data_IF_440119681483
#
_entry.id   IF_440119681483
#
_cell.length_a   1.000
_cell.length_b   1.000
_cell.length_c   1.000
_cell.angle_alpha   90.00
_cell.angle_beta   90.00
_cell.angle_gamma   90.00
#
_symmetry.space_group_name_H-M   'P 1'
#
loop_
_entity.id
_entity.type
_entity.pdbx_description
1 polymer ?
#
# COMPACT_ATOMS: atom_id res chain seq x y z
N UNK A 1 0.36 12.32 14.26
CA UNK A 1 -0.55 11.90 13.20
C UNK A 1 -1.61 10.63 13.28
N UNK A 2 -2.96 10.77 13.17
CA UNK A 2 -3.57 9.61 13.43
C UNK A 2 -3.74 8.81 11.58
N UNK A 3 -4.06 7.49 11.96
CA UNK A 3 -4.03 6.69 10.46
C UNK A 3 -4.92 7.18 9.76
N UNK A 4 -6.63 7.70 9.94
CA UNK A 4 -7.51 7.91 9.27
C UNK A 4 -7.02 9.37 8.75
N UNK A 5 -5.88 10.06 9.58
CA UNK A 5 -5.44 11.51 8.35
C UNK A 5 -4.06 10.84 7.47
N UNK A 6 -3.27 10.09 8.17
CA UNK A 6 -2.49 9.52 7.02
C UNK A 6 -3.27 9.12 5.74
N UNK A 7 -4.30 8.28 6.26
CA UNK A 7 -5.24 8.02 4.58
C UNK A 7 -5.25 9.41 3.50
N UNK A 8 -5.99 10.20 4.90
CA UNK A 8 -6.02 11.34 3.69
C UNK A 8 -5.03 12.06 3.44
N UNK A 9 -4.13 12.56 3.53
CA UNK A 9 -2.70 12.92 3.38
C UNK A 9 -2.09 12.36 2.26
N UNK A 10 -2.10 10.89 2.17
CA UNK A 10 -0.57 10.03 1.35
C UNK A 10 -1.46 10.55 0.04
N UNK A 11 -0.63 10.76 -0.94
CA UNK A 11 -0.43 11.04 -2.16
C UNK A 11 0.67 10.09 -2.97
N UNK A 12 0.63 9.95 -3.69
CA UNK A 12 1.84 8.67 -5.19
C UNK A 12 2.44 9.75 -5.64
N UNK A 13 3.52 9.92 -4.37
CA UNK A 13 5.04 11.30 -4.66
C UNK A 13 6.09 9.69 -5.46
N UNK A 14 6.58 10.63 -6.56
CA UNK A 14 7.61 9.97 -7.64
C UNK A 14 8.69 10.66 -7.50
N UNK A 15 9.06 11.70 -7.19
CA UNK A 15 10.01 12.78 -7.57
C UNK A 15 10.80 12.91 -5.97
N UNK A 16 11.70 12.74 -5.41
CA UNK A 16 12.18 12.70 -4.39
C UNK A 16 13.66 13.49 -4.22
N UNK A 17 13.79 14.09 -2.80
CA UNK A 17 15.09 14.60 -3.01
C UNK A 17 16.15 14.09 -2.16
N UNK A 18 17.21 14.39 -1.86
CA UNK A 18 18.75 13.82 -2.08
C UNK A 18 18.83 13.86 -0.66
N UNK A 19 18.07 14.34 0.87
CA UNK A 19 17.73 14.14 1.89
C UNK A 19 17.71 12.92 2.26
N UNK A 20 19.14 12.40 3.39
CA UNK A 20 19.14 11.01 3.62
C UNK A 20 18.04 10.83 4.72
N UNK A 21 17.30 9.13 5.33
CA UNK A 21 16.43 8.81 6.33
C UNK A 21 17.25 8.89 7.61
N UNK A 22 16.74 9.81 8.54
CA UNK A 22 17.57 9.57 9.93
C UNK A 22 17.36 8.38 10.50
N UNK A 23 18.38 7.89 11.48
CA UNK A 23 18.21 6.77 11.99
C UNK A 23 17.10 6.21 12.55
N UNK A 24 16.76 7.13 13.53
CA UNK A 24 15.30 7.10 14.02
C UNK A 24 14.12 6.82 13.14
N UNK A 25 14.41 6.99 12.00
CA UNK A 25 12.85 6.86 11.43
C UNK A 25 13.43 5.50 10.81
N UNK A 26 14.36 4.91 10.40
CA UNK A 26 14.56 3.65 9.80
C UNK A 26 14.58 2.74 11.20
N UNK A 27 15.06 3.23 12.18
CA UNK A 27 14.57 2.33 13.69
C UNK A 27 13.28 1.71 13.64
N UNK A 28 12.04 2.56 13.12
CA UNK A 28 10.78 2.85 13.30
C UNK A 28 10.65 2.19 12.18
N UNK A 29 10.83 2.24 11.02
CA UNK A 29 10.44 1.26 10.53
C UNK A 29 10.84 -0.19 10.35
N UNK A 30 11.55 -0.40 10.43
CA UNK A 30 12.38 -1.90 10.77
C UNK A 30 11.82 -2.37 12.00
N UNK A 31 10.83 -1.73 13.06
CA UNK A 31 10.61 -1.90 14.09
C UNK A 31 8.90 -3.13 13.39
N UNK A 32 8.54 -1.65 12.82
CA UNK A 32 7.03 -2.23 12.40
C UNK A 32 6.91 -3.39 10.94
N UNK A 33 7.86 -3.27 10.16
CA UNK A 33 8.21 -4.38 9.76
C UNK A 33 8.52 -5.51 10.08
N UNK A 34 9.40 -5.74 11.09
CA UNK A 34 9.41 -7.10 12.23
C UNK A 34 8.08 -7.30 12.22
N UNK A 35 7.16 -6.38 12.92
CA UNK A 35 5.68 -6.60 13.70
C UNK A 35 5.15 -7.10 12.42
N UNK A 36 5.07 -6.91 11.14
CA UNK A 36 3.92 -7.30 10.04
C UNK A 36 4.77 -8.25 9.72
N UNK A 37 5.96 -8.55 9.37
CA UNK A 37 6.71 -10.13 9.23
C UNK A 37 6.32 -10.89 10.61
N UNK A 38 6.12 -10.74 11.41
CA UNK A 38 6.11 -11.97 12.18
C UNK A 38 4.50 -12.07 12.39
N UNK A 39 3.55 -11.55 11.93
CA UNK A 39 1.85 -11.70 12.08
C UNK A 39 1.86 -12.10 10.41
N UNK A 40 2.42 -12.20 9.88
CA UNK A 40 1.69 -12.37 8.14
C UNK A 40 2.67 -13.66 7.75
N UNK A 41 4.16 -13.73 8.23
CA UNK A 41 4.75 -14.34 7.82
C UNK A 41 5.45 -13.80 6.45
N UNK A 42 5.11 -13.05 6.27
CA UNK A 42 6.01 -12.15 4.77
C UNK A 42 7.41 -12.16 5.18
N UNK A 43 8.32 -11.21 4.16
CA UNK A 43 9.58 -11.06 4.09
C UNK A 43 9.74 -9.44 3.56
N UNK A 44 9.16 -9.07 4.24
CA UNK A 44 9.24 -7.18 3.58
C UNK A 44 10.36 -6.93 3.97
N UNK A 45 11.43 -6.26 3.55
CA UNK A 45 12.70 -5.76 3.49
C UNK A 45 12.39 -3.45 3.35
N UNK A 46 13.21 -3.17 4.50
CA UNK A 46 13.28 -1.55 3.99
C UNK A 46 15.16 -2.09 3.66
N UNK A 47 15.40 -1.14 2.44
CA UNK A 47 16.04 -0.86 1.42
C UNK A 47 16.29 0.57 1.27
N UNK A 48 17.84 0.96 2.03
CA UNK A 48 18.26 2.20 2.10
C UNK A 48 19.55 2.99 1.00
N UNK A 49 19.37 4.14 0.43
CA UNK A 49 20.03 4.68 -0.08
C UNK A 49 20.71 3.20 -1.19
N UNK A 50 19.83 2.99 -2.11
CA UNK A 50 20.20 2.63 -3.18
C UNK A 50 19.40 3.13 -4.16
N UNK A 51 20.00 3.63 -5.52
CA UNK A 51 19.51 4.04 -6.76
C UNK A 51 19.29 3.14 -8.01
N UNK A 52 20.16 2.21 -7.69
CA UNK A 52 19.90 1.66 -9.06
C UNK A 52 18.95 0.89 -9.69
N UNK A 53 18.53 0.18 -8.82
CA UNK A 53 16.73 -0.37 -9.26
C UNK A 53 16.00 0.98 -9.78
N UNK A 54 15.85 2.50 -9.76
CA UNK A 54 15.34 3.35 -10.06
C UNK A 54 15.71 4.25 -10.84
N UNK A 55 16.83 3.77 -11.30
CA UNK A 55 17.97 4.17 -13.00
C UNK A 55 17.35 3.54 -13.83
N UNK A 56 17.41 4.40 -15.09
CA UNK A 56 16.97 4.27 -16.43
C UNK A 56 15.88 4.19 -17.13
N UNK A 57 15.59 3.83 -18.13
CA UNK A 57 14.47 3.85 -19.03
C UNK A 57 13.05 3.54 -18.13
N UNK A 58 12.94 2.61 -17.61
CA UNK A 58 11.13 2.42 -16.86
C UNK A 58 11.25 3.84 -15.83
N UNK A 59 12.00 3.62 -14.92
CA UNK A 59 11.96 4.39 -13.91
C UNK A 59 11.52 5.80 -14.61
N UNK A 60 11.97 6.57 -15.84
CA UNK A 60 11.84 8.07 -16.15
C UNK A 60 10.58 7.31 -17.12
N UNK A 61 10.41 6.53 -17.74
CA UNK A 61 8.76 5.88 -18.07
C UNK A 61 7.43 6.50 -17.12
N UNK A 62 7.80 5.92 -16.04
CA UNK A 62 7.33 5.99 -14.49
C UNK A 62 7.54 7.58 -13.95
N UNK A 63 8.23 8.12 -14.54
CA UNK A 63 8.36 9.79 -13.61
C UNK A 63 8.98 9.67 -12.60
N UNK A 64 9.87 8.80 -12.19
CA UNK A 64 10.34 8.83 -11.30
C UNK A 64 12.01 9.24 -11.15
N UNK A 65 12.27 10.16 -9.84
CA UNK A 65 13.70 10.74 -9.76
C UNK A 65 13.94 10.77 -8.52
N UNK A 66 15.08 10.48 -8.15
CA UNK A 66 15.92 10.93 -6.44
C UNK A 66 15.03 9.66 -5.71
N UNK A 67 15.06 8.64 -6.28
CA UNK A 67 14.60 7.44 -5.40
C UNK A 67 15.88 6.66 -5.29
N UNK A 68 15.97 6.39 -3.35
CA UNK A 68 16.77 5.79 -3.16
C UNK A 68 16.71 4.76 -1.92
N UNK A 69 15.25 4.94 -1.37
CA UNK A 69 14.86 3.92 -0.38
C UNK A 69 13.45 3.25 -0.93
N UNK A 70 13.66 2.64 -0.57
CA UNK A 70 12.01 1.42 -1.08
C UNK A 70 11.87 0.06 0.19
N UNK A 71 10.30 0.02 0.29
CA UNK A 71 10.38 -1.63 0.96
C UNK A 71 9.75 -2.29 -0.38
N UNK A 72 10.88 -3.14 0.22
CA UNK A 72 10.47 -4.68 -1.09
C UNK A 72 9.57 -5.44 -0.72
N UNK A 73 8.17 -5.67 -1.42
CA UNK A 73 7.58 -6.62 -1.07
C UNK A 73 7.65 -7.98 -1.14
N UNK A 74 8.09 -8.67 -0.84
CA UNK A 74 8.66 -9.97 -0.62
C UNK A 74 8.30 -10.98 0.46
N UNK A 75 8.11 -12.57 -0.08
CA UNK A 75 7.13 -13.18 0.42
C UNK A 75 6.82 -14.54 0.13
N UNK A 76 6.63 -15.57 0.75
CA UNK A 76 6.66 -17.16 0.34
C UNK A 76 5.39 -16.74 -1.04
N UNK A 77 5.74 -18.16 -2.14
CA UNK A 77 4.81 -18.40 -2.96
C UNK A 77 3.41 -18.59 -2.86
N UNK A 78 2.24 -18.39 -2.59
CA UNK A 78 0.71 -18.95 -2.90
C UNK A 78 -0.18 -17.88 -3.09
N UNK A 79 -1.25 -18.38 -3.00
CA UNK A 79 -3.05 -17.44 -3.52
C UNK A 79 -3.13 -16.68 -2.58
N UNK A 80 -2.45 -16.35 -1.30
CA UNK A 80 -2.98 -15.32 -0.56
C UNK A 80 -1.65 -14.28 -0.24
N UNK A 81 -0.64 -14.39 -1.36
CA UNK A 81 0.50 -13.70 -1.15
C UNK A 81 0.41 -12.00 -1.60
N UNK A 82 -0.54 -11.74 -2.67
CA UNK A 82 -0.79 -10.66 -3.26
C UNK A 82 -1.93 -9.85 -2.01
N UNK A 83 -2.74 -10.25 -1.60
CA UNK A 83 -3.37 -9.43 -0.56
C UNK A 83 -2.74 -9.80 0.40
N UNK A 84 -2.33 -10.35 1.35
CA UNK A 84 -1.39 -10.30 2.62
C UNK A 84 -0.32 -8.93 1.96
N UNK A 85 0.63 -8.89 1.17
CA UNK A 85 1.32 -7.70 0.44
C UNK A 85 1.06 -6.54 0.55
N UNK A 86 -0.54 -6.22 0.08
CA UNK A 86 -1.52 -5.40 -0.24
C UNK A 86 -2.07 -5.05 1.04
N UNK A 87 -2.24 -5.74 2.12
CA UNK A 87 -2.38 -5.15 2.97
C UNK A 87 -1.26 -4.88 4.30
N UNK A 88 -0.64 -5.04 4.69
CA UNK A 88 0.89 -5.10 5.52
C UNK A 88 1.70 -4.34 4.63
N UNK A 89 1.74 -4.09 3.39
CA UNK A 89 2.22 -2.94 2.76
C UNK A 89 1.57 -1.39 2.66
N UNK A 90 0.33 -1.31 3.36
CA UNK A 90 -0.45 -0.32 3.16
C UNK A 90 -0.30 -0.12 4.89
N UNK A 91 -0.54 -1.22 5.90
CA UNK A 91 -0.07 -0.40 6.67
C UNK A 91 1.52 -0.01 7.15
N UNK A 92 2.68 -0.46 6.50
CA UNK A 92 4.00 0.42 6.33
C UNK A 92 3.97 1.44 5.85
N UNK A 93 2.67 1.80 4.32
CA UNK A 93 2.88 2.98 3.71
C UNK A 93 2.32 3.98 4.97
N UNK A 94 1.15 3.89 5.31
CA UNK A 94 0.70 4.44 6.70
C UNK A 94 1.76 5.03 7.57
N UNK A 95 2.52 4.31 8.68
CA UNK A 95 3.60 4.45 8.97
C UNK A 95 4.68 5.07 8.69
N UNK A 96 5.32 5.10 7.49
CA UNK A 96 6.05 5.99 6.53
C UNK A 96 5.73 7.21 6.60
N UNK A 97 3.92 7.59 6.25
CA UNK A 97 3.08 8.72 6.09
C UNK A 97 3.47 9.33 7.74
N UNK A 98 2.99 8.55 8.81
CA UNK A 98 3.14 8.83 10.07
C UNK A 98 4.47 10.22 10.69
N UNK A 99 5.21 8.86 10.07
CA UNK A 99 6.63 9.77 9.83
C UNK A 99 7.18 10.69 8.91
N UNK A 100 6.44 11.46 8.50
CA UNK A 100 6.65 12.35 7.54
C UNK A 100 7.73 12.31 6.34
N UNK A 101 7.00 10.65 5.78
CA UNK A 101 7.67 10.45 4.65
C UNK A 101 6.42 10.58 3.37
N UNK A 102 7.01 10.74 1.64
CA UNK A 102 5.93 10.61 1.04
C UNK A 102 6.27 8.92 0.61
N UNK A 103 5.29 8.59 0.13
CA UNK A 103 5.20 7.52 -0.68
C UNK A 103 4.89 6.81 -2.34
N UNK A 104 5.35 5.95 -3.22
CA UNK A 104 4.87 5.68 -3.74
C UNK A 104 4.32 3.80 -4.00
N UNK A 105 3.43 3.34 -4.20
CA UNK A 105 3.72 1.47 -4.51
C UNK A 105 4.22 1.54 -6.52
N UNK A 106 5.14 0.76 -6.55
CA UNK A 106 5.88 0.31 -7.97
C UNK A 106 5.84 -0.84 -8.06
N UNK A 107 5.40 -1.60 -9.52
CA UNK A 107 5.35 -2.96 -9.98
C UNK A 107 6.18 -3.08 -11.29
N UNK A 108 5.77 -2.37 -12.04
CA UNK A 108 6.37 -2.48 -13.53
C UNK A 108 7.77 -1.34 -13.58
N UNK A 109 7.71 0.00 -13.00
CA UNK A 109 8.38 1.08 -13.91
C UNK A 109 9.99 0.87 -12.59
N UNK A 110 10.31 -0.49 -12.28
CA UNK A 110 11.64 -0.48 -11.64
C UNK A 110 12.68 -1.58 -12.61
N UNK A 111 13.86 -1.59 -11.67
CA UNK A 111 14.28 -2.96 -12.25
C UNK A 111 14.95 -3.88 -11.41
N UNK A 112 14.28 -4.61 -11.28
CA UNK A 112 13.87 -6.15 -10.35
C UNK A 112 14.95 -6.23 -10.06
N UNK A 113 16.35 -6.79 -10.60
CA UNK A 113 16.80 -7.57 -10.86
C UNK A 113 18.27 -6.55 -10.49
N UNK A 114 18.09 -5.09 -9.86
CA UNK A 114 19.18 -4.35 -9.22
C UNK A 114 18.92 -3.77 -8.51
N UNK A 115 17.40 -4.38 -7.31
CA UNK A 115 17.20 -4.45 -6.41
C UNK A 115 18.39 -5.59 -5.16
N UNK A 116 18.89 -4.42 -4.55
CA UNK A 116 19.20 -5.20 -2.78
C UNK A 116 19.00 -6.21 -2.93
N UNK A 117 17.50 -6.84 -2.81
CA UNK A 117 17.06 -7.92 -2.30
C UNK A 117 16.52 -8.58 -2.96
N UNK A 118 17.05 -9.88 -2.96
CA UNK A 118 16.59 -10.34 -3.77
C UNK A 118 15.65 -11.45 -3.17
N UNK A 119 14.50 -11.88 -4.10
CA UNK A 119 13.70 -12.85 -3.37
C UNK A 119 14.42 -14.22 -2.97
N UNK A 120 14.20 -15.23 -1.73
CA UNK A 120 14.89 -16.89 -1.77
C UNK A 120 13.79 -17.43 -2.54
N UNK A 121 14.58 -18.61 -2.81
CA UNK A 121 14.19 -19.74 -3.51
C UNK A 121 12.79 -20.33 -2.98
N UNK A 122 11.85 -20.14 -3.71
CA UNK A 122 10.28 -20.14 -3.26
C UNK A 122 9.25 -18.92 -2.53
N UNK A 123 10.19 -17.54 -2.59
CA UNK A 123 9.59 -16.29 -2.47
C UNK A 123 9.26 -15.86 -3.93
N UNK A 124 8.84 -14.31 -3.70
CA UNK A 124 8.46 -13.80 -4.75
C UNK A 124 8.46 -12.26 -3.84
N UNK A 125 9.28 -11.39 -5.29
CA UNK A 125 9.15 -10.05 -5.10
C UNK A 125 7.98 -9.40 -5.91
N UNK A 126 7.12 -8.74 -5.42
CA UNK A 126 5.76 -8.49 -5.85
C UNK A 126 5.77 -7.32 -6.48
N UNK A 127 6.34 -6.31 -5.57
CA UNK A 127 6.16 -4.88 -6.21
C UNK A 127 7.02 -4.12 -4.87
N UNK A 128 7.20 -2.86 -5.17
CA UNK A 128 8.19 -2.02 -4.06
C UNK A 128 6.90 -1.03 -3.64
N UNK A 129 7.58 -0.37 -2.42
CA UNK A 129 6.77 0.98 -1.97
C UNK A 129 8.18 2.18 -1.80
N UNK A 130 8.81 2.78 -2.69
CA UNK A 130 9.36 3.94 -2.78
C UNK A 130 9.24 5.07 -1.23
N UNK A 131 10.09 5.37 -0.56
CA UNK A 131 10.18 6.06 0.20
C UNK A 131 10.89 7.18 0.43
N UNK A 132 10.83 8.65 0.81
CA UNK A 132 11.74 9.09 1.14
C UNK A 132 10.65 11.30 1.33
N UNK A 133 11.78 11.93 1.03
CA UNK A 133 11.18 13.76 1.31
C UNK A 133 10.83 13.95 -0.25
N UNK A 134 9.77 14.26 -0.30
CA UNK A 134 9.03 14.37 -1.66
C UNK A 134 9.63 15.79 -2.27
N UNK A 135 9.86 15.74 -3.25
CA UNK A 135 10.10 17.39 -4.11
C UNK A 135 8.28 18.18 -4.32
N UNK A 136 7.45 17.34 -3.95
CA UNK A 136 6.12 17.87 -4.07
C UNK A 136 5.54 16.48 -3.19
N UNK A 137 4.27 17.53 -2.67
CA UNK A 137 3.27 16.48 -1.77
C UNK A 137 2.55 15.29 -2.27
N UNK A 138 2.48 15.34 -4.19
CA UNK A 138 2.03 14.63 -5.13
C UNK A 138 0.23 15.38 -5.08
N UNK A 139 -0.83 14.50 -5.64
CA UNK A 139 -2.09 15.22 -5.97
C UNK A 139 -3.10 14.03 -5.67
N UNK A 140 -4.33 14.41 -5.01
CA UNK A 140 -5.22 13.76 -4.54
C UNK A 140 -5.71 13.18 -5.92
N UNK A 141 -5.73 11.58 -6.21
CA UNK A 141 -6.58 10.99 -6.82
C UNK A 141 -8.09 10.82 -7.33
N UNK A 142 -8.62 11.24 -8.41
CA UNK A 142 -9.87 10.94 -8.75
C UNK A 142 -10.82 9.66 -7.91
N UNK A 143 -11.80 9.51 -7.05
CA UNK A 143 -11.94 8.01 -6.34
C UNK A 143 -13.54 8.22 -7.31
N UNK A 144 -13.96 6.59 -7.36
CA UNK A 144 -14.95 6.59 -7.69
C UNK A 144 -16.31 6.90 -7.06
N UNK A 145 -17.55 6.82 -7.54
CA UNK A 145 -18.87 7.02 -6.37
C UNK A 145 -18.84 5.48 -5.28
N UNK A 146 -19.32 6.31 -4.79
CA UNK A 146 -19.20 4.91 -3.31
C UNK A 146 -19.89 3.68 -3.83
N UNK A 147 -21.65 3.87 -4.16
CA UNK A 147 -22.32 2.57 -5.06
C UNK A 147 -21.56 1.80 -6.58
N UNK A 148 -20.52 2.40 -6.72
CA UNK A 148 -19.78 1.77 -7.38
C UNK A 148 -19.03 0.49 -7.23
N UNK A 149 -18.45 0.95 -5.69
CA UNK A 149 -17.46 -0.23 -4.57
C UNK A 149 -18.50 -0.61 -4.09
N UNK A 150 -18.81 -0.14 -3.00
CA UNK A 150 -19.71 -1.14 -2.01
C UNK A 150 -21.38 -1.32 -2.37
N UNK A 151 -22.04 -2.35 -1.59
CA UNK A 151 -23.79 -2.60 -1.55
C UNK A 151 -23.46 -3.09 -0.34
N UNK A 152 -24.84 -2.88 0.19
CA UNK A 152 -25.43 -3.52 1.77
C UNK A 152 -26.74 -3.53 1.14
N UNK A 153 -27.61 -4.71 1.91
CA UNK A 153 -28.41 -5.14 1.93
C UNK A 153 -29.52 -4.39 2.95
N UNK A 154 -29.85 -3.57 2.43
CA UNK A 154 -30.81 -2.20 3.40
C UNK A 154 -30.36 -1.03 3.34
N UNK A 155 -30.78 -0.46 4.60
CA UNK A 155 -29.66 0.89 4.93
C UNK A 155 -28.22 0.72 4.80
N UNK A 156 -27.34 1.28 4.41
CA UNK A 156 -26.32 1.44 4.62
C UNK A 156 -25.65 2.19 5.68
N UNK A 157 -25.33 1.58 6.88
CA UNK A 157 -25.21 1.76 8.32
C UNK A 157 -23.70 3.16 8.19
N UNK A 158 -23.59 3.98 8.94
CA UNK A 158 -22.38 5.05 9.40
C UNK A 158 -21.03 4.61 9.17
N UNK A 159 -20.83 3.56 9.94
CA UNK A 159 -19.58 2.48 10.08
C UNK A 159 -19.11 2.12 8.71
N UNK A 160 -20.11 1.32 8.24
CA UNK A 160 -19.60 0.59 6.28
C UNK A 160 -19.16 1.61 5.78
N UNK A 161 -19.91 2.77 5.48
CA UNK A 161 -19.85 3.73 4.57
C UNK A 161 -18.54 4.38 4.88
N UNK A 162 -18.11 4.60 6.31
CA UNK A 162 -16.72 5.21 6.66
C UNK A 162 -15.78 4.32 6.32
N UNK A 163 -16.32 3.34 6.18
CA UNK A 163 -15.09 2.02 6.35
C UNK A 163 -15.05 2.65 4.15
N UNK A 164 -15.93 2.34 3.82
CA UNK A 164 -15.81 2.29 2.16
C UNK A 164 -15.55 3.84 1.50
N UNK A 165 -15.55 5.10 2.39
CA UNK A 165 -15.02 6.06 1.98
C UNK A 165 -13.23 5.96 2.04
N UNK A 166 -13.13 5.67 3.32
CA UNK A 166 -11.42 4.69 3.50
C UNK A 166 -10.93 4.61 2.17
N UNK A 167 -11.56 3.43 2.40
CA UNK A 167 -11.73 2.27 1.05
C UNK A 167 -11.13 3.10 0.01
N UNK A 168 -12.01 4.23 -0.89
CA UNK A 168 -11.85 4.77 -2.06
C UNK A 168 -10.30 5.59 -1.96
N UNK A 169 -9.98 6.07 -0.63
CA UNK A 169 -8.66 6.35 -0.32
C UNK A 169 -7.58 5.49 -0.73
N UNK A 170 -7.63 4.46 -1.06
CA UNK A 170 -6.54 3.40 -1.50
C UNK A 170 -6.13 3.27 -2.42
N UNK A 171 -4.58 3.30 -2.31
CA UNK A 171 -3.84 3.72 -3.94
C UNK A 171 -3.80 2.10 -4.36
N UNK A 172 -4.96 2.22 -5.54
CA UNK A 172 -4.43 0.68 -6.66
C UNK A 172 -3.61 1.11 -7.86
N UNK A 173 -3.84 -0.04 -8.38
CA UNK A 173 -2.82 -0.26 -9.86
C UNK A 173 -3.58 0.57 -10.86
N UNK A 174 -2.69 1.63 -11.12
CA UNK A 174 -3.35 2.57 -12.53
C UNK A 174 -4.64 4.01 -11.99
N UNK A 175 -5.10 3.73 -10.71
CA UNK A 175 -5.77 4.06 -10.01
C UNK A 175 -7.44 3.26 -10.31
N UNK A 176 -7.01 2.14 -10.78
CA UNK A 176 -8.26 1.24 -11.03
C UNK A 176 -9.26 0.93 -10.63
N UNK A 177 -9.67 0.94 -9.03
CA UNK A 177 -10.26 0.87 -7.93
C UNK A 177 -11.33 -0.27 -8.57
N UNK A 178 -10.92 -1.46 -8.97
CA UNK A 178 -11.42 -2.66 -8.93
C UNK A 178 -12.10 -3.50 -7.93
N UNK A 179 -12.64 -2.97 -7.17
CA UNK A 179 -12.83 -3.69 -5.93
C UNK A 179 -14.87 -3.59 -5.70
N UNK A 180 -15.22 -4.68 -4.90
CA UNK A 180 -16.28 -4.18 -4.15
C UNK A 180 -16.48 -4.96 -2.81
N UNK A 181 -17.29 -4.09 -1.81
CA UNK A 181 -17.66 -4.33 -0.32
C UNK A 181 -18.80 -4.83 -0.60
N UNK A 182 -19.21 -5.70 -0.22
CA UNK A 182 -20.70 -6.13 0.13
C UNK A 182 -20.88 -6.61 1.48
N UNK A 183 -21.85 -5.24 2.09
CA UNK A 183 -22.26 -5.88 3.49
C UNK A 183 -23.23 -6.67 3.23
N UNK A 184 -23.23 -7.72 4.33
CA UNK A 184 -24.65 -8.72 4.83
C UNK A 184 -24.60 -8.97 6.31
N UNK A 185 -25.89 -8.52 7.20
CA UNK A 185 -26.14 -8.54 8.52
C UNK A 185 -24.44 -7.60 8.89
N UNK A 186 -23.75 -8.22 9.73
CA UNK A 186 -22.46 -7.45 10.47
C UNK A 186 -21.35 -8.09 9.51
N UNK A 187 -21.40 -8.60 8.83
CA UNK A 187 -20.41 -9.40 7.45
C UNK A 187 -19.97 -8.69 6.66
N UNK A 188 -18.53 -8.61 5.93
CA UNK A 188 -18.58 -7.61 4.84
C UNK A 188 -17.68 -8.82 4.34
N UNK A 189 -17.97 -8.98 3.07
CA UNK A 189 -17.41 -9.46 2.24
C UNK A 189 -16.46 -8.27 0.70
N UNK A 190 -15.02 -8.66 1.00
CA UNK A 190 -14.70 -7.91 0.35
C UNK A 190 -13.88 -8.44 -1.31
N UNK A 191 -14.22 -8.38 -2.72
CA UNK A 191 -13.90 -9.07 -3.59
C UNK A 191 -12.89 -8.14 -4.56
N UNK A 192 -12.00 -8.45 -5.31
CA UNK A 192 -11.13 -7.60 -6.12
C UNK A 192 -11.72 -7.95 -8.13
N UNK A 193 -11.86 -7.03 -8.22
CA UNK A 193 -12.38 -7.38 -10.25
C UNK A 193 -10.90 -7.54 -10.62
N UNK A 194 -10.91 -7.66 -11.94
CA UNK A 194 -10.31 -8.43 -12.99
C UNK A 194 -9.30 -7.30 -13.28
N UNK A 195 -8.27 -7.04 -13.01
CA UNK A 195 -7.68 -6.35 -13.33
C UNK A 195 -5.75 -6.52 -13.03
N UNK A 196 -4.63 -5.71 -13.31
CA UNK A 196 -3.33 -6.04 -12.87
C UNK A 196 -2.82 -6.03 -11.26
N UNK A 197 -2.58 -6.37 -10.80
CA UNK A 197 -2.46 -6.53 -8.99
C UNK A 197 -3.59 -6.16 -8.55
N UNK A 198 -4.71 -6.88 -8.77
CA UNK A 198 -5.50 -6.60 -8.19
C UNK A 198 -5.90 -7.25 -6.72
N UNK A 199 -5.32 -8.82 -6.81
CA UNK A 199 -4.82 -8.88 -5.46
C UNK A 199 -4.33 -8.23 -4.41
N UNK A 200 -3.32 -7.37 -4.49
CA UNK A 200 -2.47 -6.51 -4.00
C UNK A 200 -3.54 -5.10 -3.38
N UNK A 201 -3.74 -4.70 -4.84
CA UNK A 201 -5.09 -3.67 -4.21
C UNK A 201 -6.39 -4.02 -3.63
N UNK A 202 -6.52 -5.33 -3.54
CA UNK A 202 -7.46 -5.30 -2.61
C UNK A 202 -7.12 -6.20 -1.06
N UNK A 203 -5.78 -6.03 -0.57
CA UNK A 203 -5.38 -6.07 0.45
C UNK A 203 -5.01 -4.58 0.87
N UNK A 204 -4.42 -4.04 0.28
CA UNK A 204 -4.62 -1.97 0.64
C UNK A 204 -6.21 -2.05 1.07
N UNK A 205 -7.09 -1.81 0.21
CA UNK A 205 -8.25 -1.85 0.28
C UNK A 205 -9.02 -2.37 1.84
N UNK A 206 -9.12 -3.26 1.85
CA UNK A 206 -9.10 -4.54 3.09
C UNK A 206 -8.46 -3.43 4.59
N UNK A 207 -7.21 -2.93 4.27
CA UNK A 207 -6.34 -1.80 5.71
C UNK A 207 -6.82 -0.68 5.50
N UNK A 208 -7.38 -0.17 4.54
CA UNK A 208 -8.03 1.45 4.64
C UNK A 208 -9.64 0.98 5.41
N UNK A 209 -10.03 0.00 4.96
CA UNK A 209 -11.88 -0.28 5.16
C UNK A 209 -11.80 -0.66 6.80
N UNK A 210 -10.77 -1.07 6.89
CA UNK A 210 -11.04 -1.33 8.46
C UNK A 210 -10.21 -0.08 9.52
N UNK A 211 -9.75 0.78 8.99
CA UNK A 211 -9.00 1.67 9.64
C UNK A 211 -9.94 3.34 9.53
N UNK A 212 -11.26 2.93 8.60
CA UNK A 212 -12.61 3.81 8.29
C UNK A 212 -13.68 3.88 9.27
N UNK A 213 -13.49 1.97 9.74
CA UNK A 213 -14.54 1.46 10.24
C UNK A 213 -14.45 1.38 11.48
N UNK A 214 -13.18 0.76 12.45
CA UNK A 214 -12.77 0.63 13.11
C UNK A 214 -13.37 -1.03 13.31
N UNK A 215 -12.44 -1.83 13.86
CA UNK A 215 -11.92 -3.09 13.55
C UNK A 215 -14.25 -4.32 14.55
N UNK A 216 -14.38 -2.89 15.64
CA UNK A 216 -15.03 -3.59 16.08
C UNK A 216 -17.06 -3.82 15.76
N UNK A 217 -17.02 -3.31 14.61
CA UNK A 217 -18.38 -3.34 13.90
C UNK A 217 -18.48 -4.28 13.22
N UNK A 218 -17.64 -5.53 12.22
CA UNK A 218 -18.18 -6.74 11.92
C UNK A 218 -16.97 -7.48 11.34
N UNK A 219 -17.19 -8.29 10.39
CA UNK A 219 -16.28 -9.81 10.35
C UNK A 219 -16.00 -9.57 8.93
N UNK A 220 -15.32 -9.92 8.70
CA UNK A 220 -14.53 -10.69 6.93
C UNK A 220 -15.29 -11.72 6.90
N UNK A 221 -15.57 -11.76 5.57
CA UNK A 221 -16.31 -13.00 5.32
C UNK A 221 -14.75 -13.82 4.12
#
# INVERSE_FOLDING_TARGET
MELLEAIRCRHSVRQYTDRPLPREIIQELETEIAACNAESGLHIRLVTDEPDAFQGVLAHYGKFSGVRNYLALIGPKGPELDEKLGYYGARLTLKAVQLGLDTCWVALTFRKGKCRCAAAPGEKLVCVITLGYGVNRGVPHKSKALEQVCRAEGPMPDWFRAGAEAALLAPTAVNQQKFLLTLEGNTVKAEAGKGFYSGVDLGIVKYHFEIGTGKEHFNWK
#
